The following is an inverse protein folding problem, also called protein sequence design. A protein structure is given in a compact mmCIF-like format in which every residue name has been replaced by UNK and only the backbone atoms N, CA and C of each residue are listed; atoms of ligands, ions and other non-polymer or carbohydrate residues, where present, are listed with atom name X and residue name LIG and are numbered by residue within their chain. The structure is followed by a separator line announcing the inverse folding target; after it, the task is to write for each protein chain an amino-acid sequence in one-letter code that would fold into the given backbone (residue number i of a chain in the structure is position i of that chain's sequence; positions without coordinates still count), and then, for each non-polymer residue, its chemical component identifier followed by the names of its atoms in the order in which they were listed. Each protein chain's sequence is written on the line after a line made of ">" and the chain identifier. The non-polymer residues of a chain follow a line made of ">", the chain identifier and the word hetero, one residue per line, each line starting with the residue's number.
data_IF_356454510700
#
_entry.id   IF_356454510700
#
_cell.length_a   1.000
_cell.length_b   1.000
_cell.length_c   1.000
_cell.angle_alpha   90.00
_cell.angle_beta   90.00
_cell.angle_gamma   90.00
#
_symmetry.space_group_name_H-M   'P 1'
#
loop_
_entity.id
_entity.type
_entity.pdbx_description
1 polymer ?
#
# COMPACT_ATOMS: atom_id res chain seq x y z
N UNK A 1 12.11 8.96 -10.23
CA UNK A 1 12.12 10.04 -11.34
C UNK A 1 10.35 9.95 -12.05
N UNK A 2 10.62 9.29 -13.44
CA UNK A 2 9.48 8.93 -14.17
C UNK A 2 8.14 8.67 -13.19
N UNK A 3 8.35 7.62 -12.70
CA UNK A 3 6.67 7.35 -11.73
C UNK A 3 6.26 7.85 -10.86
N UNK A 4 7.50 8.69 -10.00
CA UNK A 4 6.94 9.44 -9.45
C UNK A 4 6.35 10.86 -9.57
N UNK A 5 6.67 11.62 -11.06
CA UNK A 5 6.32 12.46 -11.71
C UNK A 5 5.00 12.05 -12.14
N UNK A 6 4.82 10.76 -12.71
CA UNK A 6 3.49 10.32 -13.11
C UNK A 6 2.18 10.00 -11.89
N UNK A 7 2.84 10.10 -10.69
CA UNK A 7 1.76 9.90 -9.94
C UNK A 7 1.38 11.17 -8.68
N UNK A 8 2.91 12.05 -8.57
CA UNK A 8 2.63 13.35 -7.71
C UNK A 8 1.89 14.79 -8.42
N UNK A 9 0.58 14.98 -7.11
CA UNK A 9 -0.73 16.06 -7.36
C UNK A 9 -1.43 14.93 -8.27
N UNK A 10 -1.47 13.76 -8.16
CA UNK A 10 -2.65 13.20 -9.11
C UNK A 10 -2.93 12.38 -7.82
N UNK A 11 -4.10 11.31 -8.18
CA UNK A 11 -4.70 9.94 -7.77
C UNK A 11 -4.55 9.20 -8.42
N UNK A 12 -4.15 8.13 -7.66
CA UNK A 12 -4.46 6.54 -8.48
C UNK A 12 -4.69 5.28 -7.48
N UNK A 13 -5.02 4.45 -7.68
CA UNK A 13 -5.42 3.15 -7.33
C UNK A 13 -4.61 2.28 -6.79
N UNK A 14 -3.81 1.73 -5.64
CA UNK A 14 -3.30 0.48 -4.92
C UNK A 14 -4.25 -0.40 -5.14
N UNK A 15 -3.92 -1.70 -5.56
CA UNK A 15 -4.30 -2.75 -5.94
C UNK A 15 -3.66 -3.85 -4.75
N UNK A 16 -4.26 -4.38 -3.66
CA UNK A 16 -3.26 -5.76 -3.00
C UNK A 16 -4.35 -6.76 -3.47
N UNK A 17 -3.87 -7.98 -3.71
CA UNK A 17 -4.81 -9.46 -4.02
C UNK A 17 -4.03 -10.18 -2.86
N UNK A 18 -4.67 -11.02 -2.13
CA UNK A 18 -4.40 -11.83 -1.34
C UNK A 18 -5.08 -13.16 -1.54
N UNK A 19 -3.74 -14.32 -1.10
CA UNK A 19 -4.46 -15.71 -1.19
C UNK A 19 -3.95 -16.71 -0.05
N UNK A 20 -5.01 -16.91 0.13
CA UNK A 20 -4.56 -17.60 1.64
C UNK A 20 -4.90 -19.56 1.57
N UNK A 21 -3.78 -20.10 1.07
CA UNK A 21 -3.96 -21.41 1.23
C UNK A 21 -3.64 -22.33 2.14
N UNK A 22 -4.31 -23.33 2.80
CA UNK A 22 -4.34 -24.51 3.29
C UNK A 22 -4.22 -25.59 3.11
N UNK A 23 -3.36 -26.73 3.55
CA UNK A 23 -3.70 -28.32 2.98
C UNK A 23 -4.82 -28.64 2.44
N UNK A 24 -6.01 -28.22 3.15
CA UNK A 24 -7.24 -28.75 2.35
C UNK A 24 -8.32 -27.70 1.80
N UNK A 25 -7.95 -26.43 1.86
CA UNK A 25 -8.41 -24.86 0.96
C UNK A 25 -7.60 -24.02 0.88
N UNK A 26 -8.59 -23.33 0.13
CA UNK A 26 -7.62 -21.88 -0.79
C UNK A 26 -9.20 -21.30 -0.92
N UNK A 27 -8.56 -19.45 -0.55
CA UNK A 27 -9.77 -18.36 -0.88
C UNK A 27 -8.81 -17.64 -1.00
N UNK A 28 -9.22 -16.33 -1.96
CA UNK A 28 -8.20 -15.11 -2.03
C UNK A 28 -9.20 -14.35 -2.38
N UNK A 29 -8.65 -12.22 -2.39
CA UNK A 29 -9.39 -11.37 -2.30
C UNK A 29 -8.54 -10.17 -3.27
N UNK A 30 -9.29 -9.32 -4.00
CA UNK A 30 -8.37 -8.39 -3.65
C UNK A 30 -9.18 -6.95 -3.13
N UNK A 31 -8.20 -6.26 -2.16
CA UNK A 31 -9.11 -4.76 -1.90
C UNK A 31 -8.21 -3.92 -2.66
N UNK A 32 -8.86 -2.90 -3.43
CA UNK A 32 -8.24 -1.72 -3.55
C UNK A 32 -8.62 -0.66 -2.70
N UNK A 33 -7.13 0.61 -2.77
CA UNK A 33 -7.72 1.66 -1.95
C UNK A 33 -6.84 2.79 -2.58
N UNK A 34 -7.54 4.16 -2.81
CA UNK A 34 -7.44 5.32 -3.80
C UNK A 34 -6.23 5.78 -3.10
N UNK A 35 -5.24 6.50 -3.44
CA UNK A 35 -3.96 7.39 -2.60
C UNK A 35 -4.39 8.62 -3.78
N UNK A 36 -4.51 9.79 -2.97
CA UNK A 36 -4.43 11.22 -3.47
C UNK A 36 -3.10 11.86 -2.62
N UNK A 37 -1.99 11.94 -3.83
CA UNK A 37 -1.10 12.86 -3.81
C UNK A 37 -0.86 13.92 -3.72
N UNK A 38 0.15 14.73 -3.07
CA UNK A 38 0.09 16.34 -3.27
C UNK A 38 1.37 16.31 -4.23
N UNK A 39 0.88 17.51 -5.01
CA UNK A 39 2.59 18.02 -6.01
C UNK A 39 3.73 18.04 -5.31
N UNK A 40 4.51 17.65 -5.76
CA UNK A 40 5.83 18.03 -5.61
C UNK A 40 6.70 19.30 -6.02
N UNK A 41 7.12 20.27 -5.25
CA UNK A 41 8.59 20.98 -6.44
C UNK A 41 9.71 20.41 -6.73
N UNK A 42 10.33 20.39 -7.64
CA UNK A 42 11.57 19.78 -8.15
C UNK A 42 12.43 19.21 -7.32
N UNK A 43 12.57 20.42 -6.19
CA UNK A 43 13.37 20.29 -5.04
C UNK A 43 13.13 19.49 -4.03
N UNK A 44 12.22 19.48 -3.79
CA UNK A 44 11.03 18.28 -2.92
C UNK A 44 11.50 16.66 -3.64
N UNK A 45 11.68 17.04 -4.81
CA UNK A 45 11.34 16.09 -5.37
C UNK A 45 13.01 14.99 -5.45
N UNK A 46 14.12 15.91 -5.76
CA UNK A 46 15.40 15.49 -5.72
C UNK A 46 15.95 14.92 -3.92
N UNK A 47 15.41 15.95 -3.36
CA UNK A 47 15.45 15.85 -1.24
C UNK A 47 14.98 14.03 -1.29
N UNK A 48 13.78 13.92 -1.85
CA UNK A 48 13.16 12.62 -1.47
C UNK A 48 13.47 11.86 -2.19
N UNK A 49 14.46 11.70 -3.42
CA UNK A 49 15.26 10.76 -4.25
C UNK A 49 16.29 10.57 -3.13
N UNK A 50 17.42 11.49 -3.21
CA UNK A 50 18.12 11.42 -2.03
C UNK A 50 18.23 10.38 -1.14
N UNK A 51 17.00 10.49 -0.55
CA UNK A 51 16.86 9.33 0.80
C UNK A 51 17.21 7.94 0.05
N UNK A 52 17.26 7.97 -0.89
CA UNK A 52 17.02 6.32 -1.63
C UNK A 52 15.81 5.02 -1.47
N UNK A 53 14.67 5.69 -0.97
CA UNK A 53 13.62 5.70 -0.28
C UNK A 53 12.79 4.68 -1.21
N UNK A 54 12.41 5.28 -2.65
CA UNK A 54 11.70 5.19 -3.86
C UNK A 54 12.42 3.86 -4.68
N UNK A 55 13.91 3.00 -4.42
CA UNK A 55 14.38 2.00 -5.31
C UNK A 55 14.04 1.08 -5.09
N UNK A 56 13.06 0.59 -3.54
CA UNK A 56 12.56 -0.95 -3.57
C UNK A 56 11.39 -1.01 -3.33
N UNK A 57 10.59 0.29 -4.12
CA UNK A 57 8.96 0.62 -3.64
C UNK A 57 8.43 0.49 -4.92
N UNK A 58 7.27 -0.48 -5.21
CA UNK A 58 6.23 -0.06 -6.53
C UNK A 58 5.78 1.22 -5.91
N UNK A 59 5.62 1.60 -7.35
CA UNK A 59 5.23 3.18 -7.33
C UNK A 59 6.49 4.23 -6.58
N UNK A 60 7.71 3.75 -6.63
CA UNK A 60 8.97 4.72 -6.27
C UNK A 60 8.61 5.23 -5.03
N UNK A 61 7.74 5.17 -4.16
CA UNK A 61 7.17 5.98 -2.67
C UNK A 61 6.77 4.77 -1.57
N UNK A 62 7.18 4.87 -0.14
CA UNK A 62 6.55 4.18 1.08
C UNK A 62 5.29 5.04 1.26
N UNK A 63 4.46 4.49 2.07
CA UNK A 63 2.84 4.77 3.11
C UNK A 63 3.96 4.89 4.28
N UNK A 64 4.59 4.07 4.69
CA UNK A 64 5.31 4.21 5.76
C UNK A 64 6.89 4.82 6.10
N UNK A 65 7.27 5.84 4.80
CA UNK A 65 8.62 6.55 4.75
C UNK A 65 8.20 7.65 4.72
N UNK A 66 9.14 8.35 4.22
CA UNK A 66 9.58 9.76 3.90
C UNK A 66 8.04 10.16 2.57
N UNK A 67 7.77 9.28 1.71
CA UNK A 67 6.85 9.46 0.75
C UNK A 67 4.99 10.29 1.61
N UNK A 68 5.04 10.01 3.23
CA UNK A 68 4.07 10.09 3.58
C UNK A 68 3.84 11.65 3.69
N UNK A 69 4.78 12.22 3.57
CA UNK A 69 4.59 13.94 4.06
C UNK A 69 4.16 14.27 2.48
N UNK A 70 4.38 13.79 1.30
CA UNK A 70 2.97 14.11 0.02
C UNK A 70 2.19 13.05 -0.05
N UNK A 71 1.20 12.26 0.82
CA UNK A 71 0.11 12.12 0.71
C UNK A 71 -1.28 12.70 1.48
N UNK A 72 -1.79 13.26 0.73
CA UNK A 72 -2.75 14.41 1.80
C UNK A 72 -4.01 12.95 1.80
N UNK A 73 -4.04 12.22 1.34
CA UNK A 73 -5.77 11.14 1.41
C UNK A 73 -5.05 9.94 1.18
N UNK A 74 -6.38 8.88 1.83
CA UNK A 74 -6.53 7.21 1.20
C UNK A 74 -7.97 7.25 1.55
N UNK A 75 -8.48 7.05 0.65
CA UNK A 75 -9.73 6.25 0.66
C UNK A 75 -9.85 5.32 0.52
N UNK A 76 -10.11 4.31 1.08
CA UNK A 76 -9.97 2.70 1.72
C UNK A 76 -9.02 2.11 2.76
N UNK A 77 -8.39 0.77 2.89
CA UNK A 77 -7.26 0.68 3.73
C UNK A 77 -6.19 0.92 3.91
N UNK A 78 -5.61 1.63 4.57
CA UNK A 78 -3.90 1.77 4.40
C UNK A 78 -3.21 0.90 4.51
N UNK A 79 -4.08 -0.21 5.26
CA UNK A 79 -3.13 -1.65 5.13
C UNK A 79 -2.61 -2.32 3.76
N UNK A 80 -3.70 -2.16 3.00
CA UNK A 80 -3.75 -2.52 1.45
C UNK A 80 -2.70 -1.75 0.95
N UNK A 81 -2.37 -0.22 1.19
CA UNK A 81 -1.45 0.22 0.32
C UNK A 81 -0.39 0.07 0.86
N UNK A 82 0.11 -0.47 2.53
CA UNK A 82 1.05 -1.03 2.79
C UNK A 82 1.62 -2.43 2.28
N UNK A 83 0.39 -3.46 1.55
CA UNK A 83 0.81 -4.13 0.44
C UNK A 83 0.31 -5.42 1.79
N UNK A 84 -0.65 -5.31 2.65
CA UNK A 84 -1.34 -6.55 3.30
C UNK A 84 -2.87 -6.32 3.87
N UNK A 85 -3.99 -5.89 3.11
CA UNK A 85 -5.27 -5.84 3.90
C UNK A 85 -5.55 -6.29 5.21
N UNK A 86 -4.89 -5.98 5.95
CA UNK A 86 -4.81 -6.65 7.52
C UNK A 86 -6.84 -6.90 8.02
N UNK A 87 -7.69 -6.13 7.87
CA UNK A 87 -8.68 -6.71 8.54
C UNK A 87 -9.38 -7.66 7.23
N UNK A 88 -9.16 -7.93 6.45
CA UNK A 88 -9.75 -8.72 5.55
C UNK A 88 -9.42 -9.77 5.51
N UNK A 89 -7.87 -10.07 5.83
CA UNK A 89 -7.08 -11.18 5.97
C UNK A 89 -7.42 -11.93 7.35
N UNK A 90 -7.69 -11.03 7.76
CA UNK A 90 -8.27 -11.78 9.64
C UNK A 90 -9.84 -12.24 9.16
N UNK A 91 -10.60 -11.43 8.72
CA UNK A 91 -11.50 -12.03 8.00
C UNK A 91 -11.49 -13.61 7.56
N UNK A 92 -10.85 -13.39 6.09
CA UNK A 92 -10.72 -14.58 5.55
C UNK A 92 -9.92 -15.55 6.34
N UNK A 93 -9.27 -15.21 7.46
CA UNK A 93 -8.16 -16.66 8.34
C UNK A 93 -9.79 -17.02 9.24
N UNK A 94 -10.43 -15.75 9.97
CA UNK A 94 -11.75 -16.50 10.34
C UNK A 94 -12.89 -17.43 9.82
N UNK A 95 -13.28 -17.01 8.38
CA UNK A 95 -14.02 -18.20 7.44
C UNK A 95 -13.59 -19.53 6.94
N UNK A 96 -11.56 -19.50 7.27
CA UNK A 96 -11.20 -20.43 7.04
C UNK A 96 -11.12 -21.25 8.82
N UNK A 97 -11.48 -20.93 9.59
CA UNK A 97 -11.23 -21.65 11.21
C UNK A 97 -10.39 -21.89 11.83
N UNK A 98 -9.26 -20.16 11.13
CA UNK A 98 -7.83 -20.66 11.87
C UNK A 98 -7.91 -19.58 12.75
N UNK A 99 -7.23 -20.37 14.24
CA UNK A 99 -7.53 -19.48 15.61
C UNK A 99 -6.36 -18.25 15.79
N UNK A 100 -6.83 -17.20 15.96
CA UNK A 100 -6.01 -15.98 16.36
C UNK A 100 -5.50 -16.34 17.88
N UNK A 101 -4.17 -16.57 17.53
CA UNK A 101 -3.14 -16.40 18.89
C UNK A 101 -3.31 -14.98 19.55
N UNK A 102 -4.03 -14.69 20.48
CA UNK A 102 -3.54 -13.59 21.15
C UNK A 102 -2.86 -13.80 22.58
N UNK A 103 -1.64 -13.01 21.93
CA UNK A 103 -1.10 -12.95 23.53
C UNK A 103 -1.57 -11.74 24.39
#
# INVERSE_FOLDING_TARGET
>A
RRMLRSLMGRTHVVATGVAVVTGDSSTGFVDSSTVHMSSLSDDDLEAYLATGESLDKAGAYALQGEARNFIDRIDGLRSTVIGLPLPLVVAALDELGIPRNTM
#
